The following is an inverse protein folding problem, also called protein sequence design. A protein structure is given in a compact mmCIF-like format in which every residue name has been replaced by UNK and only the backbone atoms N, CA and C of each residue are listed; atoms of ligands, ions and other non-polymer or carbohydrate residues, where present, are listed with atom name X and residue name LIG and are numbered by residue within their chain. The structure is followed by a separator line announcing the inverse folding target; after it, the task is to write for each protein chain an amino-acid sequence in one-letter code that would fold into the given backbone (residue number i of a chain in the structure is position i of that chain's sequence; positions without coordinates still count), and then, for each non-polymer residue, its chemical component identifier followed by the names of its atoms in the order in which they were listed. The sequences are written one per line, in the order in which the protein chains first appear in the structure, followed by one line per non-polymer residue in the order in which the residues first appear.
data_IF_823363741322
#
_entry.id   IF_823363741322
#
_cell.length_a   1.000
_cell.length_b   1.000
_cell.length_c   1.000
_cell.angle_alpha   90.00
_cell.angle_beta   90.00
_cell.angle_gamma   90.00
#
_symmetry.space_group_name_H-M   'P 1'
#
loop_
_entity.id
_entity.type
_entity.pdbx_description
1 polymer ?
#
# COMPACT_ATOMS: atom_id res chain seq x y z
N UNK A 1 -15.19 -1.61 -28.11
CA UNK A 1 -16.55 -1.48 -27.26
C UNK A 1 -15.99 -1.19 -26.11
N UNK A 2 -16.31 -0.38 -24.76
CA UNK A 2 -15.73 -0.49 -23.85
C UNK A 2 -16.75 -0.90 -22.39
N UNK A 3 -15.99 -2.26 -22.41
CA UNK A 3 -17.06 -3.02 -21.33
C UNK A 3 -16.91 -2.29 -20.11
N UNK A 4 -18.31 -2.32 -19.29
CA UNK A 4 -18.27 -1.70 -17.88
C UNK A 4 -17.33 -2.25 -17.24
N UNK A 5 -16.60 -1.64 -16.00
CA UNK A 5 -15.99 -2.47 -15.28
C UNK A 5 -16.56 -3.76 -14.16
N UNK A 6 -15.92 -4.34 -14.00
CA UNK A 6 -16.55 -5.69 -13.12
C UNK A 6 -16.57 -5.13 -11.56
N UNK A 7 -17.82 -4.99 -10.96
CA UNK A 7 -18.22 -4.71 -9.61
C UNK A 7 -18.15 -5.64 -8.75
N UNK A 8 -17.03 -5.83 -7.73
CA UNK A 8 -16.61 -6.63 -7.14
C UNK A 8 -17.47 -6.53 -5.64
N UNK A 9 -18.37 -7.28 -4.96
CA UNK A 9 -19.41 -7.36 -4.20
C UNK A 9 -18.87 -7.76 -2.58
N UNK A 10 -17.60 -8.23 -3.04
CA UNK A 10 -16.77 -9.10 -1.44
C UNK A 10 -15.63 -8.57 -1.63
N UNK A 11 -14.75 -8.89 -0.27
CA UNK A 11 -13.74 -8.95 -0.02
C UNK A 11 -13.14 -9.56 -1.24
N UNK A 12 -12.03 -9.35 -2.23
CA UNK A 12 -11.02 -9.49 -3.34
C UNK A 12 -10.42 -10.59 -2.95
N UNK A 13 -10.81 -11.91 -2.12
CA UNK A 13 -11.04 -13.60 -1.47
C UNK A 13 -10.45 -14.42 -3.15
N UNK A 14 -9.69 -15.74 -3.07
CA UNK A 14 -9.98 -16.98 -3.60
C UNK A 14 -10.92 -16.55 -4.88
N UNK A 15 -12.44 -16.90 -3.89
CA UNK A 15 -13.46 -17.21 -4.36
C UNK A 15 -14.31 -15.34 -3.80
N UNK A 16 -15.14 -14.97 -5.00
CA UNK A 16 -15.19 -13.79 -5.11
C UNK A 16 -16.90 -13.59 -5.74
N UNK A 17 -17.92 -12.69 -5.65
CA UNK A 17 -18.96 -12.10 -6.27
C UNK A 17 -18.49 -11.12 -7.00
N UNK A 18 -18.77 -11.34 -8.69
CA UNK A 18 -18.56 -10.31 -9.67
C UNK A 18 -20.07 -10.22 -9.89
N UNK A 19 -20.78 -8.90 -10.57
CA UNK A 19 -21.87 -8.66 -10.78
C UNK A 19 -23.05 -9.96 -10.51
N UNK A 20 -23.25 -9.94 -9.52
CA UNK A 20 -23.88 -11.17 -8.97
C UNK A 20 -23.36 -12.44 -8.92
N UNK A 21 -22.25 -12.70 -9.81
CA UNK A 21 -22.06 -14.69 -10.02
C UNK A 21 -20.62 -14.27 -9.46
N UNK A 22 -21.36 -15.83 -8.15
CA UNK A 22 -19.78 -16.31 -7.50
C UNK A 22 -18.75 -16.74 -8.55
N UNK A 23 -17.74 -16.67 -8.26
CA UNK A 23 -16.01 -16.69 -9.26
C UNK A 23 -15.15 -17.01 -8.63
N UNK A 24 -14.01 -17.83 -9.76
CA UNK A 24 -12.60 -17.82 -8.71
C UNK A 24 -12.10 -16.54 -9.20
N UNK A 25 -11.44 -16.12 -8.10
CA UNK A 25 -10.43 -14.92 -8.91
C UNK A 25 -8.91 -15.37 -9.17
N UNK A 26 -8.12 -15.20 -10.40
CA UNK A 26 -7.12 -14.97 -11.00
C UNK A 26 -7.06 -13.89 -11.02
N UNK A 27 -7.59 -12.89 -10.74
CA UNK A 27 -7.35 -11.04 -11.55
C UNK A 27 -6.35 -10.19 -10.18
N UNK A 28 -6.76 -10.94 -9.25
CA UNK A 28 -5.90 -9.79 -7.88
C UNK A 28 -5.01 -10.28 -7.64
N UNK A 29 -3.99 -9.21 -7.21
CA UNK A 29 -2.58 -9.52 -7.05
C UNK A 29 -2.40 -9.74 -5.20
N UNK A 30 -3.32 -10.36 -4.91
CA UNK A 30 -3.91 -11.05 -3.48
C UNK A 30 -2.99 -12.06 -3.22
N UNK A 31 -1.63 -12.46 -3.50
CA UNK A 31 -1.07 -13.55 -3.36
C UNK A 31 -1.14 -14.01 -2.07
N UNK A 32 -0.91 -13.75 -1.03
CA UNK A 32 -0.25 -14.45 0.31
C UNK A 32 -2.17 -14.29 0.75
N UNK A 33 -3.13 -14.18 0.55
CA UNK A 33 -4.50 -13.93 0.48
C UNK A 33 -4.71 -13.28 2.40
N UNK A 34 -4.24 -11.86 1.97
CA UNK A 34 -4.20 -11.05 2.97
C UNK A 34 -5.06 -10.03 2.93
N UNK A 35 -5.58 -9.91 1.68
CA UNK A 35 -7.16 -8.99 1.39
C UNK A 35 -8.19 -9.87 2.15
N UNK A 36 -8.71 -9.26 3.37
CA UNK A 36 -9.88 -9.59 3.93
C UNK A 36 -9.54 -10.83 5.37
N UNK A 37 -8.27 -10.49 5.54
CA UNK A 37 -7.98 -11.36 6.56
C UNK A 37 -8.13 -11.00 8.01
N UNK A 38 -8.83 -11.62 8.61
CA UNK A 38 -9.39 -11.30 9.77
C UNK A 38 -8.25 -10.74 11.31
N UNK A 39 -7.61 -11.42 11.28
CA UNK A 39 -6.44 -10.63 12.04
C UNK A 39 -5.91 -8.82 11.82
N UNK A 40 -5.60 -9.12 9.86
CA UNK A 40 -5.79 -7.15 9.73
C UNK A 40 -6.86 -6.77 9.25
N UNK A 41 -7.78 -7.26 9.28
CA UNK A 41 -9.10 -6.11 10.23
C UNK A 41 -8.81 -5.62 11.33
N UNK A 42 -8.72 -6.47 12.34
CA UNK A 42 -8.61 -6.21 13.70
C UNK A 42 -7.56 -5.31 13.71
N UNK A 43 -6.51 -5.26 13.20
CA UNK A 43 -4.97 -4.48 13.26
C UNK A 43 -5.59 -3.36 12.95
N UNK A 44 -6.62 -3.21 11.40
CA UNK A 44 -6.84 -2.11 10.89
C UNK A 44 -7.64 -1.03 11.95
N UNK A 45 -8.77 -1.80 12.61
CA UNK A 45 -9.68 -1.15 13.53
C UNK A 45 -8.99 -0.93 14.84
N UNK A 46 -7.93 -1.48 15.23
CA UNK A 46 -7.28 -0.85 16.54
C UNK A 46 -6.71 0.50 15.42
N UNK A 47 -6.08 0.20 14.91
CA UNK A 47 -5.05 1.44 14.25
C UNK A 47 -5.93 2.80 14.12
N UNK A 48 -7.14 2.33 13.59
CA UNK A 48 -8.25 3.54 13.62
C UNK A 48 -8.61 4.04 14.73
N UNK A 49 -8.67 3.19 15.47
CA UNK A 49 -9.24 4.19 17.21
C UNK A 49 -7.81 4.43 17.66
N UNK A 50 -6.43 4.07 17.39
CA UNK A 50 -5.58 4.81 18.57
C UNK A 50 -5.42 5.76 17.47
N UNK A 51 -5.29 6.28 16.14
CA UNK A 51 -4.76 7.75 15.47
C UNK A 51 -5.42 8.21 14.54
N UNK A 52 -6.81 7.76 14.54
CA UNK A 52 -8.36 8.04 13.49
C UNK A 52 -7.74 7.48 12.02
N UNK A 53 -7.97 8.59 11.52
CA UNK A 53 -8.39 8.10 9.56
C UNK A 53 -6.57 8.77 9.02
N UNK A 54 -6.18 9.43 9.34
CA UNK A 54 -5.35 9.84 9.00
C UNK A 54 -4.01 11.25 9.73
N UNK A 55 -3.26 11.58 9.00
CA UNK A 55 -2.14 12.27 9.46
C UNK A 55 -2.17 13.44 9.38
N UNK A 56 -3.27 13.79 8.33
CA UNK A 56 -3.36 15.28 7.79
C UNK A 56 -2.24 16.00 7.65
N UNK A 57 -1.29 15.55 7.19
CA UNK A 57 -0.27 16.45 7.03
C UNK A 57 1.10 15.69 6.58
N UNK A 58 1.69 16.59 5.94
CA UNK A 58 3.39 15.97 5.29
C UNK A 58 4.43 15.28 6.29
N UNK A 59 5.13 14.51 6.30
CA UNK A 59 6.03 14.00 6.81
C UNK A 59 7.21 14.81 7.50
N UNK A 60 7.39 15.75 6.67
CA UNK A 60 8.52 16.78 7.40
C UNK A 60 7.56 17.98 7.83
N UNK A 61 6.77 18.06 8.53
CA UNK A 61 5.77 19.08 9.42
C UNK A 61 5.38 18.39 10.42
N UNK A 62 3.70 18.31 10.52
CA UNK A 62 3.31 17.35 11.29
C UNK A 62 2.46 16.29 11.23
N UNK A 63 2.93 15.37 10.42
CA UNK A 63 1.78 14.63 9.75
C UNK A 63 3.36 13.09 9.94
N UNK A 64 3.91 13.23 10.56
CA UNK A 64 4.38 11.64 10.74
C UNK A 64 3.61 11.45 12.56
N UNK A 65 3.47 10.03 12.35
CA UNK A 65 2.79 9.30 13.71
C UNK A 65 3.87 8.50 13.92
N UNK A 66 3.71 8.00 15.48
CA UNK A 66 4.83 6.49 15.62
C UNK A 66 4.56 5.42 14.99
N UNK A 67 3.56 5.24 14.43
CA UNK A 67 3.58 4.53 13.48
C UNK A 67 3.99 4.09 12.47
N UNK A 68 4.02 4.79 11.18
CA UNK A 68 5.08 5.13 10.33
C UNK A 68 6.57 4.50 10.32
N UNK A 69 7.38 5.27 11.32
CA UNK A 69 8.21 5.53 12.09
C UNK A 69 8.54 3.60 12.38
N UNK A 70 7.55 2.79 12.87
CA UNK A 70 7.56 1.22 13.11
C UNK A 70 7.76 0.81 11.99
N UNK A 71 6.80 0.83 11.50
CA UNK A 71 6.39 0.28 10.10
C UNK A 71 8.04 0.34 9.14
N UNK A 72 8.34 1.43 8.95
CA UNK A 72 9.63 1.91 8.43
C UNK A 72 10.90 1.35 8.87
N UNK A 73 11.33 1.52 10.15
CA UNK A 73 12.04 0.10 10.95
C UNK A 73 12.12 -0.97 10.89
N UNK A 74 10.62 -1.60 10.61
CA UNK A 74 10.21 -3.09 10.93
C UNK A 74 10.29 -3.83 8.89
N UNK A 75 10.21 -2.68 7.90
CA UNK A 75 10.23 -2.92 6.94
C UNK A 75 11.99 -2.60 6.31
N UNK A 76 12.66 -2.24 7.01
CA UNK A 76 14.29 -1.99 6.85
C UNK A 76 14.81 -3.37 7.15
N UNK A 77 14.40 -3.84 8.67
CA UNK A 77 14.68 -4.98 8.99
C UNK A 77 14.27 -6.07 8.15
N UNK A 78 13.22 -6.63 7.64
CA UNK A 78 12.61 -7.25 6.56
C UNK A 78 13.64 -7.74 5.61
N UNK A 79 14.03 -6.22 4.92
CA UNK A 79 14.82 -6.41 3.80
C UNK A 79 16.13 -6.40 4.26
N UNK A 80 16.69 -6.78 5.35
CA UNK A 80 18.35 -6.12 5.37
C UNK A 80 18.56 -4.95 5.01
N UNK A 81 18.17 -3.91 4.87
CA UNK A 81 18.50 -2.10 4.73
C UNK A 81 18.76 -1.74 5.62
N UNK A 82 20.07 -0.44 5.88
CA UNK A 82 20.00 -0.09 6.67
C UNK A 82 19.03 1.02 7.40
N UNK A 83 17.96 1.59 6.22
CA UNK A 83 16.66 1.90 6.21
C UNK A 83 15.74 2.36 5.57
N UNK A 84 14.49 2.40 5.69
CA UNK A 84 13.37 2.44 4.56
C UNK A 84 12.52 3.75 4.60
N UNK A 85 11.73 4.30 3.80
CA UNK A 85 10.85 5.28 3.70
C UNK A 85 9.47 5.10 3.30
N UNK A 86 8.42 5.42 4.17
CA UNK A 86 6.96 5.00 3.33
C UNK A 86 6.39 6.14 2.86
N UNK A 87 5.56 5.48 1.72
CA UNK A 87 4.74 6.61 0.32
C UNK A 87 3.79 6.00 0.34
N UNK A 88 2.63 6.55 0.18
CA UNK A 88 1.56 6.17 0.47
C UNK A 88 0.66 5.27 -0.90
N UNK A 89 1.60 5.64 -2.10
CA UNK A 89 1.27 4.65 -3.00
C UNK A 89 2.91 4.64 -3.97
N UNK A 90 3.00 3.24 -4.45
CA UNK A 90 4.13 3.07 -5.17
C UNK A 90 4.63 3.69 -6.19
N UNK A 91 3.50 3.85 -7.08
CA UNK A 91 3.69 5.00 -8.06
C UNK A 91 4.48 6.63 -7.78
N UNK A 92 4.41 6.93 -6.72
CA UNK A 92 4.71 8.04 -5.78
C UNK A 92 6.63 7.41 -5.71
N UNK A 93 6.67 6.46 -5.24
CA UNK A 93 7.90 6.14 -5.20
C UNK A 93 9.00 6.78 -6.68
N UNK A 94 8.96 6.17 -7.61
CA UNK A 94 9.45 6.08 -8.57
C UNK A 94 9.37 7.90 -8.53
N UNK A 95 8.49 9.04 -8.91
CA UNK A 95 8.91 9.98 -9.13
C UNK A 95 9.48 10.72 -8.52
N UNK A 96 9.70 9.94 -6.66
CA UNK A 96 10.75 10.93 -5.90
C UNK A 96 11.73 10.40 -5.58
N UNK A 97 11.90 9.24 -5.78
CA UNK A 97 13.32 8.65 -5.45
C UNK A 97 14.32 8.99 -6.63
N UNK A 98 13.65 8.62 -7.86
CA UNK A 98 14.76 9.22 -8.99
C UNK A 98 15.76 10.83 -8.81
N UNK A 99 14.41 11.49 -9.43
CA UNK A 99 14.91 12.98 -9.04
C UNK A 99 15.69 13.31 -8.00
N UNK A 100 14.96 12.59 -6.66
CA UNK A 100 15.97 13.34 -5.76
C UNK A 100 17.52 12.54 -5.90
N UNK A 101 18.08 11.79 -6.70
CA UNK A 101 19.29 11.57 -6.62
C UNK A 101 19.83 12.14 -8.13
N UNK A 102 18.93 12.20 -8.97
CA UNK A 102 19.68 12.87 -10.26
C UNK A 102 19.68 14.64 -10.73
N UNK A 103 20.49 14.92 -11.06
CA UNK A 103 21.00 16.27 -11.65
C UNK A 103 21.03 16.81 -12.94
N UNK A 104 20.97 17.80 -13.93
CA UNK A 104 21.08 18.07 -15.34
C UNK A 104 22.81 17.42 -15.42
N UNK A 105 22.79 16.81 -15.96
CA UNK A 105 23.90 16.31 -16.96
C UNK A 105 24.28 14.46 -16.34
N UNK A 106 23.05 14.32 -15.27
CA UNK A 106 22.90 12.82 -15.39
C UNK A 106 22.60 12.08 -16.32
N UNK A 107 22.91 10.96 -16.29
CA UNK A 107 22.74 9.87 -17.48
C UNK A 107 21.75 8.52 -16.60
N UNK A 108 20.53 7.96 -17.24
CA UNK A 108 19.74 7.35 -16.45
C UNK A 108 19.91 5.91 -17.16
N UNK A 109 20.36 4.50 -17.16
CA UNK A 109 20.12 3.28 -17.96
C UNK A 109 19.07 3.17 -17.35
N UNK A 110 18.07 2.57 -18.28
CA UNK A 110 16.87 1.55 -17.34
C UNK A 110 17.04 0.26 -18.68
#
# INVERSE_FOLDING_TARGET
MLSEPPVLESAAGPHTIINGKEVVNFASANYLGFVGHDKLQESCTSALEKYGVGSCGPRGFYGTIDVHLDCESRIAKFLGTHDSILYSYGLSTLFSAIPCFCKKGDIIVV
#
